data_IF_455993677036
#
_entry.id   IF_455993677036
#
_cell.length_a   1.000
_cell.length_b   1.000
_cell.length_c   1.000
_cell.angle_alpha   90.00
_cell.angle_beta   90.00
_cell.angle_gamma   90.00
#
_symmetry.space_group_name_H-M   'P 1'
#
loop_
_entity.id
_entity.type
_entity.pdbx_description
1 polymer ?
#
# COMPACT_ATOMS: atom_id res chain seq x y z
N UNK A 1 9.38 9.70 -8.02
CA UNK A 1 9.11 9.13 -8.59
C UNK A 1 7.52 8.53 -7.18
N UNK A 2 6.22 9.68 -7.87
CA UNK A 2 5.30 9.93 -6.80
C UNK A 2 4.46 8.78 -6.15
N UNK A 3 5.02 8.82 -4.88
CA UNK A 3 4.53 7.63 -4.16
C UNK A 3 3.19 7.99 -3.21
N UNK A 4 3.23 9.21 -3.20
CA UNK A 4 2.08 9.86 -2.01
C UNK A 4 0.75 9.12 -2.61
N UNK A 5 0.18 9.10 -3.94
CA UNK A 5 -0.88 8.84 -4.60
C UNK A 5 -1.07 7.59 -4.78
N UNK A 6 -0.15 6.75 -4.10
CA UNK A 6 -0.48 5.18 -3.89
C UNK A 6 -1.21 4.57 -2.86
N UNK A 7 -1.17 5.57 -2.02
CA UNK A 7 -2.10 5.26 -0.76
C UNK A 7 -3.60 5.92 -0.68
N UNK A 8 -3.88 6.77 -1.97
CA UNK A 8 -5.15 7.02 -2.02
C UNK A 8 -5.99 5.58 -2.87
N UNK A 9 -5.02 4.80 -3.74
CA UNK A 9 -5.45 3.16 -3.76
C UNK A 9 -5.76 2.40 -3.37
N UNK A 10 -5.87 2.74 -1.65
CA UNK A 10 -6.53 1.34 -0.36
C UNK A 10 -7.88 1.70 -0.74
N UNK A 11 -8.59 1.44 -1.69
CA UNK A 11 -9.58 0.05 -1.68
C UNK A 11 -9.51 -0.96 -0.64
N UNK A 12 -9.25 -1.19 0.27
CA UNK A 12 -9.54 -2.86 0.82
C UNK A 12 -9.44 -3.75 -0.63
N UNK A 13 -7.62 -3.53 -0.83
CA UNK A 13 -7.72 -5.48 -0.10
C UNK A 13 -7.71 -5.86 1.10
N UNK A 14 -8.65 -6.48 1.46
CA UNK A 14 -8.91 -7.14 2.75
C UNK A 14 -7.81 -7.72 3.68
N UNK A 15 -6.51 -7.26 2.42
CA UNK A 15 -4.94 -7.86 3.20
C UNK A 15 -4.06 -6.47 3.11
N UNK A 16 -3.54 -5.90 2.90
CA UNK A 16 -2.82 -4.91 3.13
C UNK A 16 -2.82 -3.65 3.67
N UNK A 17 -2.76 -3.29 4.81
CA UNK A 17 -2.32 -2.39 5.37
C UNK A 17 -0.97 -2.45 6.01
N UNK A 18 -0.49 -1.21 6.65
CA UNK A 18 0.54 -0.66 7.43
C UNK A 18 1.87 -0.41 6.89
N UNK A 19 2.79 0.92 7.32
CA UNK A 19 2.68 1.69 8.75
C UNK A 19 2.76 2.87 8.91
N UNK A 20 2.62 3.69 9.08
CA UNK A 20 2.70 4.93 10.40
C UNK A 20 2.96 4.53 11.46
N UNK A 21 3.89 5.06 12.09
CA UNK A 21 4.38 4.55 13.58
C UNK A 21 3.10 6.05 14.32
N UNK A 22 3.20 5.72 15.60
CA UNK A 22 2.16 6.36 16.90
C UNK A 22 3.08 7.68 17.63
N UNK A 23 3.03 8.72 17.51
CA UNK A 23 3.99 10.28 18.00
C UNK A 23 2.67 11.04 18.54
N UNK A 24 2.96 11.62 19.68
CA UNK A 24 2.78 12.42 20.21
C UNK A 24 2.02 14.02 19.91
N UNK A 25 1.05 14.52 19.51
CA UNK A 25 0.54 15.83 19.57
C UNK A 25 1.04 16.25 20.68
N UNK A 26 2.55 16.97 20.98
CA UNK A 26 2.40 17.95 21.85
C UNK A 26 3.31 19.14 21.86
N UNK A 27 2.77 20.12 22.03
CA UNK A 27 3.20 21.41 22.43
C UNK A 27 4.19 22.59 21.07
N UNK A 28 3.32 23.27 20.34
CA UNK A 28 4.00 24.31 20.21
C UNK A 28 2.94 25.55 20.82
N UNK A 29 3.25 26.66 21.78
CA UNK A 29 2.73 27.89 22.48
C UNK A 29 2.90 28.48 20.99
N UNK A 30 1.94 29.16 20.52
CA UNK A 30 2.25 30.23 19.61
C UNK A 30 2.90 31.22 20.18
N UNK A 31 4.12 32.24 20.17
CA UNK A 31 4.52 33.25 20.04
C UNK A 31 4.04 34.61 19.07
N UNK A 32 3.07 35.05 19.82
CA UNK A 32 3.36 36.50 18.78
C UNK A 32 4.26 37.18 18.81
N UNK A 33 5.44 37.25 18.03
CA UNK A 33 6.15 38.40 17.47
C UNK A 33 6.49 38.81 16.14
N UNK A 34 6.35 39.77 15.63
CA UNK A 34 6.69 40.30 14.33
C UNK A 34 8.12 39.87 13.78
N UNK A 35 8.01 39.71 12.77
CA UNK A 35 9.35 40.20 11.54
C UNK A 35 8.89 39.16 10.05
N UNK A 36 9.05 40.11 8.80
CA UNK A 36 8.50 39.59 7.71
C UNK A 36 9.47 38.38 6.95
N UNK A 37 10.86 38.35 7.89
CA UNK A 37 11.82 37.16 7.23
C UNK A 37 11.72 36.35 7.93
N UNK A 38 10.62 36.02 8.89
CA UNK A 38 10.84 34.47 9.42
C UNK A 38 9.05 33.54 9.01
N UNK A 39 8.46 34.42 8.25
CA UNK A 39 7.24 33.63 7.43
C UNK A 39 7.86 33.05 6.16
N UNK A 40 9.06 33.65 5.23
CA UNK A 40 9.21 33.30 4.40
C UNK A 40 10.03 31.79 4.47
N UNK A 41 10.91 31.91 5.56
CA UNK A 41 11.53 30.53 5.84
C UNK A 41 10.85 29.37 6.61
N UNK A 42 9.61 29.49 7.09
CA UNK A 42 8.72 28.34 7.44
C UNK A 42 7.93 27.88 6.21
N UNK A 43 7.73 28.46 5.38
CA UNK A 43 7.01 28.62 4.19
C UNK A 43 7.86 27.44 3.22
N UNK A 44 9.32 27.65 2.95
CA UNK A 44 10.25 27.27 2.36
C UNK A 44 10.61 26.03 2.66
N UNK A 45 10.15 25.45 4.03
CA UNK A 45 10.41 24.90 4.97
C UNK A 45 9.41 23.75 5.03
N UNK A 46 8.39 23.87 4.84
CA UNK A 46 7.36 23.24 4.76
C UNK A 46 6.46 22.41 3.44
N UNK A 47 7.75 23.56 2.29
CA UNK A 47 7.46 23.27 0.75
C UNK A 47 8.18 21.99 0.83
N UNK A 48 9.81 22.31 1.54
CA UNK A 48 9.99 20.88 1.02
C UNK A 48 10.29 19.48 1.92
N UNK A 49 9.11 19.87 3.33
CA UNK A 49 8.33 18.75 3.46
C UNK A 49 7.49 17.98 2.98
N UNK A 50 6.49 18.35 2.27
CA UNK A 50 6.10 18.38 1.42
C UNK A 50 6.24 17.71 0.05
N UNK A 51 7.44 17.78 0.04
CA UNK A 51 8.48 17.69 -1.36
C UNK A 51 9.12 16.50 -1.18
N UNK A 52 9.56 16.10 -0.16
CA UNK A 52 9.47 14.78 0.50
C UNK A 52 8.74 13.78 0.66
N UNK A 53 7.62 14.21 1.51
CA UNK A 53 6.28 13.40 1.60
C UNK A 53 5.81 12.86 0.14
N UNK A 54 5.97 13.49 -0.71
CA UNK A 54 5.62 13.26 -2.04
C UNK A 54 6.25 12.24 -2.98
N UNK A 55 7.46 12.55 -2.60
CA UNK A 55 9.12 11.96 -3.55
C UNK A 55 8.81 12.92 -4.63
N UNK A 56 8.70 13.48 -4.78
CA UNK A 56 8.36 15.14 -6.08
C UNK A 56 9.25 16.02 -5.95
N UNK A 57 9.57 16.84 -6.86
CA UNK A 57 10.09 18.30 -6.81
C UNK A 57 9.65 19.14 -7.86
N UNK A 58 8.95 20.00 -7.63
CA UNK A 58 8.26 20.95 -8.00
C UNK A 58 8.95 21.55 -8.83
N UNK A 59 8.76 21.88 -10.18
CA UNK A 59 9.05 23.12 -10.89
C UNK A 59 9.14 24.13 -10.66
N UNK A 60 7.71 24.38 -9.89
CA UNK A 60 6.90 25.34 -9.96
C UNK A 60 6.50 25.46 -8.42
N UNK A 61 7.32 25.94 -7.05
CA UNK A 61 7.11 25.85 -6.40
C UNK A 61 5.85 26.91 -5.57
N UNK A 62 5.57 27.44 -6.67
CA UNK A 62 4.13 28.64 -6.29
C UNK A 62 3.28 27.50 -6.02
N UNK A 63 2.54 26.52 -6.92
CA UNK A 63 1.82 25.60 -6.97
C UNK A 63 1.65 25.08 -5.97
N UNK A 64 2.37 24.41 -4.64
CA UNK A 64 2.46 23.98 -3.58
C UNK A 64 2.42 24.69 -3.06
N UNK A 65 2.69 25.77 -2.96
CA UNK A 65 2.32 27.39 -1.89
C UNK A 65 0.70 27.32 -1.63
N UNK A 66 -0.13 27.44 -3.10
CA UNK A 66 -1.16 27.70 -3.40
C UNK A 66 -2.38 26.71 -2.97
N UNK A 67 -1.62 25.37 -3.30
CA UNK A 67 -2.50 24.39 -2.69
C UNK A 67 -2.67 23.97 -1.21
N UNK A 68 -1.26 24.29 -0.58
CA UNK A 68 -1.06 24.49 1.06
C UNK A 68 -1.77 25.64 1.76
N UNK A 69 -2.65 26.53 1.07
CA UNK A 69 -3.48 28.39 1.41
C UNK A 69 -4.71 27.82 2.03
N UNK A 70 -5.45 27.68 2.89
CA UNK A 70 -6.74 27.42 2.80
C UNK A 70 -7.46 29.27 2.57
N UNK A 71 -8.69 29.39 2.29
CA UNK A 71 -9.40 30.48 1.74
C UNK A 71 -9.68 31.13 2.81
N UNK A 72 -9.30 30.93 4.22
CA UNK A 72 -9.22 31.75 5.26
C UNK A 72 -8.09 33.29 5.74
N UNK A 73 -6.92 32.26 4.29
CA UNK A 73 -5.87 32.74 4.56
C UNK A 73 -5.72 34.54 3.50
N UNK A 74 -6.14 35.47 3.94
CA UNK A 74 -6.47 36.88 2.98
C UNK A 74 -5.13 37.47 1.99
N UNK A 75 -4.24 36.68 2.39
CA UNK A 75 -2.83 37.22 1.99
C UNK A 75 -2.15 36.59 0.58
N UNK A 76 -2.80 35.50 0.19
CA UNK A 76 -2.42 34.76 -0.80
C UNK A 76 -3.75 33.75 -1.94
N UNK A 77 -3.33 33.56 -2.48
CA UNK A 77 -4.00 32.47 -3.71
C UNK A 77 -4.50 31.13 -2.86
N UNK A 78 -5.98 30.95 -2.47
CA UNK A 78 -6.03 29.99 -2.01
C UNK A 78 -6.16 28.75 -2.94
N UNK A 79 -6.36 27.06 -2.24
CA UNK A 79 -5.96 25.86 -2.93
C UNK A 79 -7.55 25.65 -3.55
N UNK A 80 -8.45 26.66 -3.91
CA UNK A 80 -10.03 26.61 -4.38
C UNK A 80 -9.88 25.65 -5.91
N UNK A 81 -8.69 26.66 -6.52
CA UNK A 81 -8.80 26.27 -7.67
C UNK A 81 -8.15 25.30 -8.54
N UNK A 82 -6.98 24.61 -8.02
CA UNK A 82 -6.41 23.89 -7.82
C UNK A 82 -7.05 22.41 -7.30
N UNK A 83 -8.01 22.66 -5.79
CA UNK A 83 -9.22 21.54 -5.21
C UNK A 83 -9.93 20.60 -6.70
N UNK A 84 -10.54 21.88 -7.09
CA UNK A 84 -11.17 21.84 -8.32
C UNK A 84 -10.89 21.08 -9.82
N UNK A 85 -8.81 21.05 -9.60
CA UNK A 85 -8.50 20.05 -10.84
C UNK A 85 -8.39 18.97 -10.42
N UNK A 86 -8.07 19.18 -9.10
CA UNK A 86 -7.48 17.71 -8.24
C UNK A 86 -8.66 16.74 -8.25
N UNK A 87 -9.97 16.95 -8.02
CA UNK A 87 -11.02 16.27 -7.71
C UNK A 87 -11.31 15.16 -8.85
N UNK A 88 -11.15 16.21 -10.53
CA UNK A 88 -11.56 15.66 -11.40
C UNK A 88 -10.18 14.78 -12.07
N UNK A 89 -8.74 15.10 -11.36
CA UNK A 89 -7.80 14.52 -12.00
C UNK A 89 -7.95 13.07 -11.19
N UNK A 90 -8.18 13.16 -10.10
CA UNK A 90 -7.65 11.79 -9.31
C UNK A 90 -8.77 10.79 -9.61
N UNK A 91 -9.94 11.58 -9.69
CA UNK A 91 -11.19 11.07 -9.99
C UNK A 91 -10.94 9.91 -11.40
N UNK A 92 -10.36 10.97 -12.26
CA UNK A 92 -9.84 9.76 -13.58
C UNK A 92 -8.63 8.90 -13.82
N UNK A 93 -7.78 9.40 -12.74
CA UNK A 93 -6.58 8.72 -12.64
C UNK A 93 -6.88 7.25 -11.81
N UNK A 94 -7.66 7.18 -10.55
CA UNK A 94 -8.21 6.35 -10.04
C UNK A 94 -9.44 5.41 -11.11
N UNK A 95 -10.12 5.78 -11.60
CA UNK A 95 -11.17 5.12 -12.65
C UNK A 95 -9.86 4.44 -13.75
N UNK A 96 -9.23 5.22 -14.27
CA UNK A 96 -8.08 4.35 -15.51
C UNK A 96 -7.62 3.31 -14.30
N UNK A 97 -7.26 3.07 -12.89
CA UNK A 97 -7.09 2.36 -12.29
C UNK A 97 -7.54 1.22 -11.91
N UNK A 98 -8.83 1.18 -11.55
CA UNK A 98 -9.53 0.46 -10.88
C UNK A 98 -10.19 -0.30 -12.35
N UNK A 99 -10.43 0.31 -13.53
CA UNK A 99 -10.99 -0.24 -15.08
C UNK A 99 -10.30 -0.88 -15.22
N UNK A 100 -8.55 -0.85 -15.42
CA UNK A 100 -7.81 -1.54 -15.82
C UNK A 100 -7.43 -2.64 -15.26
N UNK A 101 -7.80 -2.66 -13.70
CA UNK A 101 -7.10 -3.19 -12.63
C UNK A 101 -8.63 -4.99 -12.35
N UNK A 102 -9.88 -4.27 -12.17
CA UNK A 102 -10.86 -5.33 -12.74
C UNK A 102 -11.72 -5.55 -14.24
N UNK A 103 -11.11 -5.60 -15.04
CA UNK A 103 -11.71 -5.59 -16.66
C UNK A 103 -13.26 -6.60 -16.28
N UNK A 104 -13.30 -7.61 -15.34
CA UNK A 104 -14.46 -8.18 -15.42
C UNK A 104 -15.43 -7.62 -14.42
N UNK A 105 -15.49 -6.80 -13.86
CA UNK A 105 -16.83 -6.34 -13.06
C UNK A 105 -17.42 -5.11 -13.75
N UNK A 106 -19.06 -5.35 -13.42
CA UNK A 106 -19.73 -4.82 -14.10
C UNK A 106 -19.63 -3.19 -13.33
N UNK A 107 -20.44 -1.94 -14.21
CA UNK A 107 -20.11 -0.86 -14.04
C UNK A 107 -20.80 -0.15 -12.58
N UNK A 108 -21.66 -1.09 -11.84
CA UNK A 108 -21.96 -0.49 -10.74
C UNK A 108 -20.60 -0.70 -9.83
N UNK A 109 -20.60 -2.17 -9.88
CA UNK A 109 -18.95 -2.21 -8.67
C UNK A 109 -17.84 -1.28 -8.77
N UNK A 110 -17.83 -1.76 -10.47
CA UNK A 110 -16.66 -0.05 -10.65
C UNK A 110 -17.29 0.93 -9.77
N UNK A 111 -18.38 1.35 -10.25
CA UNK A 111 -18.69 2.44 -9.37
C UNK A 111 -18.51 2.97 -8.10
N UNK A 112 -18.44 1.64 -6.96
CA UNK A 112 -18.68 1.21 -5.57
C UNK A 112 -17.27 1.62 -5.02
N UNK A 113 -16.74 0.86 -6.14
CA UNK A 113 -15.07 0.85 -5.77
C UNK A 113 -14.38 1.96 -5.63
N UNK A 114 -14.58 3.00 -6.71
CA UNK A 114 -14.30 4.67 -6.92
C UNK A 114 -14.85 4.68 -5.81
N UNK A 115 -16.03 5.26 -5.70
CA UNK A 115 -16.71 5.97 -4.72
C UNK A 115 -15.95 6.14 -3.32
N UNK A 116 -15.58 4.27 -2.80
CA UNK A 116 -15.16 4.33 -1.63
C UNK A 116 -13.70 4.81 -1.41
N UNK A 117 -13.00 5.06 -2.45
CA UNK A 117 -11.57 5.74 -2.71
C UNK A 117 -11.32 6.99 -2.61
N UNK A 118 -12.11 7.80 -3.56
CA UNK A 118 -12.34 9.23 -3.56
C UNK A 118 -13.39 9.87 -2.57
N UNK A 119 -13.52 8.93 -1.55
CA UNK A 119 -14.80 9.82 -0.88
C UNK A 119 -13.85 11.33 -0.38
N UNK A 120 -14.38 12.31 0.23
CA UNK A 120 -13.84 12.93 1.55
C UNK A 120 -13.49 12.37 2.53
N UNK A 121 -13.83 11.42 3.05
CA UNK A 121 -13.53 10.73 4.32
C UNK A 121 -12.08 9.86 4.14
N UNK A 122 -11.96 9.44 2.91
CA UNK A 122 -10.68 8.12 2.44
C UNK A 122 -9.66 9.35 2.27
N UNK A 123 -9.96 10.72 1.44
CA UNK A 123 -9.06 11.79 1.40
C UNK A 123 -8.47 12.26 2.82
N UNK A 124 -9.54 12.69 3.45
CA UNK A 124 -9.03 12.96 4.72
C UNK A 124 -8.11 12.31 5.87
N UNK A 125 -8.54 10.88 6.04
CA UNK A 125 -7.28 10.16 6.32
C UNK A 125 -5.89 9.98 5.79
N UNK A 126 -6.13 9.85 4.64
CA UNK A 126 -4.90 10.27 3.49
C UNK A 126 -3.89 11.54 4.18
N UNK A 127 -4.47 12.94 4.18
CA UNK A 127 -4.47 13.93 5.13
C UNK A 127 -3.48 13.89 6.18
N UNK A 128 -4.42 13.08 7.19
CA UNK A 128 -4.12 13.01 8.71
C UNK A 128 -2.79 11.73 8.37
N UNK A 129 -3.12 10.85 7.92
CA UNK A 129 -1.94 9.95 8.06
C UNK A 129 -0.19 10.48 7.77
N UNK A 130 -0.76 11.05 6.49
CA UNK A 130 0.94 12.29 5.80
C UNK A 130 0.61 13.31 6.48
N UNK A 131 0.68 13.44 8.13
CA UNK A 131 0.49 14.85 8.18
C UNK A 131 0.60 16.08 7.77
N UNK A 132 -0.53 16.20 6.32
CA UNK A 132 -0.40 16.83 5.52
C UNK A 132 -1.03 18.65 5.62
N UNK A 133 -1.93 18.37 7.20
CA UNK A 133 -2.26 19.68 7.47
C UNK A 133 -1.56 20.25 8.22
N UNK A 134 -0.76 20.04 8.72
CA UNK A 134 0.35 20.98 9.24
C UNK A 134 1.17 22.18 8.84
N UNK A 135 1.49 21.44 7.59
CA UNK A 135 1.85 22.39 6.64
C UNK A 135 0.53 23.40 5.90
N UNK A 136 -0.37 23.74 6.37
CA UNK A 136 -1.39 24.56 5.77
C UNK A 136 -1.94 25.73 6.02
N UNK A 137 -1.20 26.73 5.64
CA UNK A 137 -1.76 28.86 5.84
C UNK A 137 -3.15 28.63 6.19
N UNK A 138 -3.26 28.82 7.16
CA UNK A 138 -5.22 29.19 7.57
C UNK A 138 -5.13 30.21 9.06
N UNK A 139 -6.17 30.80 8.77
CA UNK A 139 -6.75 32.01 10.10
C UNK A 139 -7.81 31.19 10.37
N UNK A 140 -8.36 29.88 10.31
CA UNK A 140 -9.61 29.83 10.15
C UNK A 140 -9.90 28.96 11.89
N UNK A 141 -10.54 29.79 12.51
CA UNK A 141 -11.43 29.65 14.22
C UNK A 141 -11.57 28.13 14.20
N UNK A 142 -11.19 27.66 15.28
CA UNK A 142 -12.03 26.14 15.46
C UNK A 142 -11.76 24.66 14.42
N UNK A 143 -10.72 25.52 13.52
CA UNK A 143 -10.41 24.15 12.42
C UNK A 143 -9.52 23.55 13.06
N UNK A 144 -8.53 23.86 13.36
CA UNK A 144 -7.48 22.86 14.69
C UNK A 144 -7.72 22.01 15.55
N UNK A 145 -8.90 22.52 16.51
CA UNK A 145 -9.80 21.42 16.97
C UNK A 145 -10.72 20.52 16.61
N UNK A 146 -11.04 20.96 15.01
CA UNK A 146 -12.17 20.13 14.41
C UNK A 146 -11.04 18.91 13.83
N UNK A 147 -9.92 19.24 13.44
CA UNK A 147 -8.60 18.35 12.82
C UNK A 147 -8.07 17.18 13.59
N UNK A 148 -7.99 17.72 14.82
CA UNK A 148 -7.61 16.98 16.37
C UNK A 148 -8.66 16.21 16.40
N UNK A 149 -9.16 16.56 16.67
CA UNK A 149 -10.77 15.65 17.13
C UNK A 149 -11.14 14.76 15.90
N UNK A 150 -10.72 14.69 14.54
CA UNK A 150 -10.80 13.36 14.01
C UNK A 150 -9.85 13.18 13.85
N UNK A 151 -8.32 13.45 13.94
CA UNK A 151 -6.88 12.87 14.24
C UNK A 151 -7.03 11.96 15.58
N UNK A 152 -7.60 11.93 16.69
CA UNK A 152 -7.76 11.65 17.85
C UNK A 152 -8.73 9.97 17.19
N UNK A 153 -10.10 10.26 16.40
CA UNK A 153 -10.46 9.29 16.00
C UNK A 153 -9.97 7.62 14.73
N UNK A 154 -9.08 9.07 13.87
CA UNK A 154 -8.43 7.99 13.07
C UNK A 154 -7.48 7.06 13.68
N UNK A 155 -6.82 7.65 15.09
CA UNK A 155 -5.74 7.27 15.61
C UNK A 155 -5.89 6.09 16.38
N UNK A 156 -7.70 6.14 16.89
CA UNK A 156 -8.24 4.61 17.50
C UNK A 156 -9.10 3.62 17.01
N UNK A 157 -9.08 4.18 15.08
CA UNK A 157 -9.37 3.36 14.69
C UNK A 157 -8.61 1.96 14.36
N UNK A 158 -8.96 0.40 14.84
CA UNK A 158 -8.10 -0.69 14.83
C UNK A 158 -7.81 -1.10 12.97
N UNK A 159 -8.62 -0.23 12.46
CA UNK A 159 -8.78 -0.83 11.10
C UNK A 159 -9.31 0.27 10.39
N UNK A 160 -8.70 0.09 8.58
CA UNK A 160 -9.45 0.93 8.00
C UNK A 160 -10.94 0.86 7.81
N UNK A 161 -11.65 2.27 8.54
CA UNK A 161 -13.29 1.82 8.71
C UNK A 161 -13.70 1.67 7.36
N UNK A 162 -14.60 0.97 6.93
CA UNK A 162 -15.25 0.63 5.63
C UNK A 162 -16.85 1.33 6.08
N UNK A 163 -16.34 2.62 5.16
CA UNK A 163 -17.09 3.44 5.03
C UNK A 163 -17.57 4.26 6.22
N UNK A 164 -17.50 5.92 5.84
CA UNK A 164 -18.68 6.15 6.61
C UNK A 164 -18.21 6.79 8.24
N UNK A 165 -17.09 6.66 8.74
CA UNK A 165 -16.63 6.49 9.83
C UNK A 165 -16.98 7.46 10.95
N UNK A 166 -16.61 7.04 12.52
CA UNK A 166 -17.84 7.44 13.12
C UNK A 166 -17.97 9.24 13.58
N UNK A 167 -16.94 9.59 12.91
CA UNK A 167 -17.37 11.05 12.60
C UNK A 167 -17.29 11.59 11.33
N UNK A 168 -17.53 12.50 10.89
CA UNK A 168 -17.81 13.69 9.52
C UNK A 168 -16.28 14.11 9.59
N UNK A 169 -15.78 13.79 8.49
CA UNK A 169 -14.52 14.69 8.43
C UNK A 169 -14.66 15.96 7.81
N UNK A 170 -13.67 16.32 8.69
CA UNK A 170 -13.61 17.82 8.00
C UNK A 170 -13.05 18.33 6.36
N UNK A 171 -13.95 18.71 5.65
CA UNK A 171 -13.68 18.93 4.19
C UNK A 171 -12.42 19.41 3.76
N UNK A 172 -12.25 20.53 4.54
CA UNK A 172 -10.09 20.84 4.18
C UNK A 172 -9.45 19.73 4.01
N UNK A 173 -9.50 18.67 4.82
CA UNK A 173 -8.51 17.41 4.41
C UNK A 173 -8.39 17.00 3.29
N UNK A 174 -9.63 16.38 2.88
CA UNK A 174 -9.93 16.34 1.54
C UNK A 174 -9.42 17.13 0.50
N UNK A 175 -10.08 18.15 0.85
CA UNK A 175 -9.46 19.50 -0.20
C UNK A 175 -7.94 19.72 -0.23
N UNK A 176 -6.93 19.58 0.26
CA UNK A 176 -5.82 19.32 0.28
C UNK A 176 -5.07 18.19 -0.14
N UNK A 177 -5.64 17.47 -0.49
CA UNK A 177 -4.66 16.04 -1.25
C UNK A 177 -5.29 16.47 -2.57
N UNK A 178 -6.64 16.74 -2.72
CA UNK A 178 -6.71 16.99 -4.15
C UNK A 178 -6.22 18.15 -4.61
N UNK A 179 -5.85 19.34 -4.51
CA UNK A 179 -5.02 20.68 -4.36
C UNK A 179 -3.90 20.02 -4.52
N UNK A 180 -3.18 18.98 -3.55
CA UNK A 180 -1.71 19.06 -3.94
C UNK A 180 -1.28 17.83 -5.09
N UNK A 181 -2.43 17.18 -5.01
CA UNK A 181 -2.65 16.37 -6.33
C UNK A 181 -2.64 16.60 -7.98
N UNK A 182 -3.21 18.32 -7.79
CA UNK A 182 -3.77 19.15 -8.91
C UNK A 182 -2.41 19.79 -8.98
N UNK A 183 -1.79 20.30 -7.65
CA UNK A 183 -0.11 21.17 -8.25
C UNK A 183 0.71 20.33 -8.98
N UNK A 184 1.04 19.01 -8.16
CA UNK A 184 1.35 17.98 -9.49
C UNK A 184 1.23 17.96 -10.48
N UNK A 185 -0.14 17.64 -10.56
CA UNK A 185 -0.63 17.59 -12.05
C UNK A 185 -0.20 18.41 -13.16
N UNK A 186 -0.64 20.00 -12.79
CA UNK A 186 -0.28 20.92 -13.07
C UNK A 186 1.17 20.95 -13.44
N UNK A 187 2.15 21.11 -12.26
CA UNK A 187 3.72 20.91 -12.51
C UNK A 187 4.51 19.38 -13.59
N UNK A 188 3.53 18.75 -14.02
CA UNK A 188 4.15 17.64 -14.96
C UNK A 188 2.91 18.06 -16.40
N UNK A 189 2.45 19.03 -16.42
CA UNK A 189 1.86 19.92 -17.48
C UNK A 189 0.56 19.01 -18.37
N UNK A 190 -0.15 18.52 -16.76
CA UNK A 190 -1.53 17.65 -17.65
C UNK A 190 -1.15 15.78 -17.34
N UNK A 191 -0.01 15.66 -17.21
CA UNK A 191 0.37 14.53 -17.46
C UNK A 191 -0.16 13.37 -16.60
N UNK A 192 -1.54 12.78 -16.91
CA UNK A 192 -1.75 11.72 -15.79
C UNK A 192 -1.28 10.42 -15.45
N UNK A 193 -0.05 10.30 -16.20
CA UNK A 193 0.83 9.13 -16.40
C UNK A 193 1.80 9.54 -15.18
N UNK A 194 2.55 10.79 -15.11
CA UNK A 194 3.44 11.04 -14.29
C UNK A 194 2.63 11.53 -12.40
N UNK A 195 1.30 11.64 -12.52
CA UNK A 195 0.78 12.15 -11.59
C UNK A 195 0.72 10.81 -10.73
N UNK A 196 -0.10 9.97 -11.56
CA UNK A 196 -0.43 8.70 -11.21
C UNK A 196 0.23 7.67 -11.52
N UNK A 197 1.27 7.71 -10.91
CA UNK A 197 2.12 5.91 -11.64
C UNK A 197 1.41 4.67 -11.70
N UNK A 198 0.47 4.58 -12.49
CA UNK A 198 0.09 2.88 -12.80
C UNK A 198 0.87 1.71 -12.01
N UNK A 199 0.43 0.81 -10.82
CA UNK A 199 1.13 0.19 -11.05
C UNK A 199 1.12 -1.32 -12.26
N UNK A 200 2.48 -1.14 -12.57
CA UNK A 200 2.88 -1.82 -14.28
C UNK A 200 1.82 -3.69 -13.36
N UNK A 201 1.18 -3.91 -14.42
CA UNK A 201 0.50 -5.18 -13.83
C UNK A 201 2.11 -6.25 -13.89
N UNK A 202 1.45 -7.00 -12.34
CA UNK A 202 2.84 -8.09 -12.11
C UNK A 202 2.90 -9.27 -13.33
N UNK A 203 1.67 -9.35 -13.88
CA UNK A 203 1.51 -10.27 -15.56
C UNK A 203 2.55 -9.72 -16.16
N UNK A 204 2.19 -8.10 -16.66
CA UNK A 204 3.63 -7.52 -17.95
C UNK A 204 4.45 -7.65 -17.59
N UNK A 205 4.93 -7.01 -16.14
CA UNK A 205 6.34 -6.65 -15.72
C UNK A 205 7.06 -8.09 -15.33
N UNK A 206 6.22 -9.21 -15.33
CA UNK A 206 6.69 -10.92 -15.63
C UNK A 206 7.32 -11.03 -16.87
N UNK A 207 6.22 -11.03 -18.10
CA UNK A 207 6.75 -11.00 -19.33
C UNK A 207 8.26 -10.08 -19.68
N UNK A 208 7.94 -9.13 -19.26
CA UNK A 208 9.04 -7.87 -19.51
C UNK A 208 10.57 -8.48 -19.31
N UNK A 209 10.06 -9.01 -17.61
CA UNK A 209 11.38 -8.78 -16.85
C UNK A 209 12.03 -10.82 -17.63
N UNK A 210 11.62 -11.27 -18.08
CA UNK A 210 11.58 -12.49 -18.59
C UNK A 210 12.52 -12.59 -20.07
N UNK A 211 11.42 -11.58 -20.71
CA UNK A 211 12.19 -11.69 -22.59
C UNK A 211 13.39 -10.91 -22.07
N UNK A 212 13.73 -9.83 -21.67
CA UNK A 212 15.01 -8.94 -21.37
C UNK A 212 15.55 -10.00 -21.49
N UNK A 213 15.79 -11.03 -20.56
CA UNK A 213 16.90 -12.38 -20.17
C UNK A 213 16.57 -13.26 -21.41
N UNK A 214 15.72 -13.18 -22.32
CA UNK A 214 15.35 -13.78 -23.38
C UNK A 214 15.09 -15.49 -22.87
N UNK A 215 14.26 -15.34 -21.58
CA UNK A 215 13.20 -16.33 -21.58
C UNK A 215 11.90 -16.68 -21.62
N UNK A 216 11.59 -17.54 -21.57
CA UNK A 216 9.83 -17.74 -22.28
C UNK A 216 9.26 -17.70 -20.88
N UNK A 217 7.93 -17.13 -21.09
CA UNK A 217 7.00 -17.22 -19.49
C UNK A 217 5.52 -18.15 -20.01
N UNK A 218 5.08 -19.12 -19.92
CA UNK A 218 3.77 -19.66 -19.90
C UNK A 218 2.86 -19.77 -18.48
N UNK A 219 1.71 -19.17 -18.52
CA UNK A 219 0.85 -19.17 -17.43
C UNK A 219 -0.54 -20.20 -17.72
N UNK A 220 0.07 -21.17 -16.83
CA UNK A 220 -1.27 -22.28 -16.92
C UNK A 220 -2.38 -22.20 -15.42
N UNK A 221 -3.35 -22.33 -16.09
CA UNK A 221 -4.71 -22.06 -15.31
C UNK A 221 -5.44 -23.33 -15.09
N UNK A 222 -6.50 -23.71 -13.97
CA UNK A 222 -7.05 -24.99 -14.14
C UNK A 222 -8.24 -24.42 -12.72
N UNK A 223 -8.92 -25.11 -12.54
CA UNK A 223 -9.98 -24.60 -11.54
C UNK A 223 -9.98 -25.88 -10.54
N UNK A 224 -9.68 -25.61 -9.10
CA UNK A 224 -10.09 -26.74 -7.88
C UNK A 224 -10.97 -26.12 -7.19
N UNK A 225 -12.26 -27.05 -7.30
CA UNK A 225 -13.45 -26.83 -6.67
C UNK A 225 -13.90 -25.49 -7.00
N UNK A 226 -14.25 -24.69 -5.66
CA UNK A 226 -14.70 -23.25 -6.00
C UNK A 226 -13.34 -21.96 -6.44
N UNK A 227 -12.42 -22.64 -6.53
CA UNK A 227 -11.13 -21.64 -6.27
C UNK A 227 -10.63 -21.67 -7.76
N UNK A 228 -10.18 -20.62 -8.56
CA UNK A 228 -9.08 -20.83 -9.84
C UNK A 228 -7.88 -21.04 -9.19
N UNK A 229 -6.83 -21.34 -10.23
CA UNK A 229 -5.73 -21.43 -9.58
C UNK A 229 -4.70 -20.98 -10.86
N UNK A 230 -3.91 -20.51 -10.73
CA UNK A 230 -2.77 -20.35 -12.14
C UNK A 230 -1.78 -20.40 -11.41
N UNK A 231 -0.66 -20.81 -12.51
CA UNK A 231 0.84 -21.12 -12.24
C UNK A 231 1.57 -20.87 -13.45
N UNK A 232 2.87 -19.85 -12.68
CA UNK A 232 3.52 -19.46 -13.58
C UNK A 232 4.93 -20.45 -14.04
N UNK A 233 4.83 -20.66 -15.18
CA UNK A 233 6.11 -21.51 -15.26
C UNK A 233 7.12 -20.45 -16.41
N UNK A 234 8.62 -20.61 -15.74
CA UNK A 234 10.04 -19.83 -17.15
C UNK A 234 10.86 -20.74 -17.82
N UNK A 235 10.54 -20.86 -19.19
CA UNK A 235 11.74 -21.65 -19.76
C UNK A 235 11.25 -23.56 -19.26
N UNK A 236 9.93 -23.71 -18.89
CA UNK A 236 9.12 -24.79 -18.70
C UNK A 236 9.20 -24.88 -17.36
N UNK A 237 9.98 -24.33 -16.29
CA UNK A 237 10.18 -24.76 -15.11
C UNK A 237 9.35 -23.93 -14.40
N UNK A 238 8.79 -24.59 -13.01
CA UNK A 238 7.91 -24.04 -12.01
C UNK A 238 8.28 -22.91 -11.18
N UNK A 239 7.80 -22.00 -11.43
CA UNK A 239 8.06 -20.91 -10.30
C UNK A 239 7.50 -20.27 -9.57
N UNK A 240 5.80 -20.21 -9.38
CA UNK A 240 5.20 -19.73 -8.65
C UNK A 240 3.48 -19.55 -8.92
N UNK A 241 2.75 -20.34 -7.94
CA UNK A 241 1.63 -20.57 -8.05
C UNK A 241 0.57 -19.23 -7.33
N UNK A 242 -0.71 -19.16 -8.36
CA UNK A 242 -1.71 -17.89 -6.98
C UNK A 242 -3.17 -18.65 -7.26
N UNK A 243 -3.70 -18.35 -6.32
CA UNK A 243 -5.14 -19.21 -6.01
C UNK A 243 -6.20 -17.70 -5.89
N UNK A 244 -7.31 -17.78 -6.55
CA UNK A 244 -8.22 -16.64 -6.29
C UNK A 244 -10.07 -17.34 -6.85
N UNK A 245 -10.97 -16.68 -6.31
CA UNK A 245 -12.43 -17.05 -6.67
C UNK A 245 -12.40 -16.51 -8.18
N UNK A 246 -11.58 -15.62 -8.65
CA UNK A 246 -11.57 -14.84 -10.17
C UNK A 246 -10.28 -15.65 -10.60
N UNK A 247 -10.68 -15.71 -12.27
CA UNK A 247 -9.46 -16.26 -13.06
C UNK A 247 -8.27 -14.91 -13.05
N UNK A 248 -8.36 -13.93 -13.25
CA UNK A 248 -7.38 -13.22 -13.51
C UNK A 248 -6.51 -12.94 -12.19
N UNK A 249 -7.14 -12.52 -11.13
CA UNK A 249 -6.14 -12.19 -9.89
C UNK A 249 -5.58 -13.77 -9.80
N UNK A 250 -6.18 -14.70 -9.74
CA UNK A 250 -5.38 -15.83 -9.86
C UNK A 250 -3.82 -15.96 -10.49
N UNK A 251 -4.03 -14.88 -11.58
CA UNK A 251 -3.07 -15.29 -12.85
C UNK A 251 -1.72 -14.11 -12.06
N UNK A 252 -2.16 -13.08 -11.51
CA UNK A 252 -1.70 -11.68 -11.02
C UNK A 252 -0.74 -12.23 -9.59
N UNK A 253 -1.80 -12.95 -9.19
CA UNK A 253 -1.35 -13.75 -7.86
C UNK A 253 0.43 -14.45 -7.92
N UNK A 254 0.34 -15.20 -9.03
CA UNK A 254 0.75 -16.39 -9.40
C UNK A 254 1.80 -15.25 -10.03
N UNK A 255 2.11 -14.57 -11.01
CA UNK A 255 2.55 -13.59 -11.76
C UNK A 255 3.52 -12.60 -10.54
N UNK A 256 3.24 -12.42 -9.47
CA UNK A 256 3.60 -11.58 -8.23
C UNK A 256 4.18 -12.63 -7.51
N UNK A 257 4.19 -13.55 -7.20
CA UNK A 257 5.04 -14.40 -6.42
C UNK A 257 5.90 -15.33 -7.77
N UNK A 258 5.93 -15.29 -8.75
CA UNK A 258 7.32 -15.35 -9.97
C UNK A 258 8.31 -14.49 -10.07
N UNK A 259 7.48 -12.81 -10.35
CA UNK A 259 8.33 -11.58 -10.11
C UNK A 259 9.25 -11.79 -8.90
N UNK A 260 8.70 -12.45 -7.47
CA UNK A 260 9.81 -12.00 -6.29
C UNK A 260 11.02 -13.20 -6.17
N UNK A 261 10.08 -14.60 -6.84
CA UNK A 261 11.21 -15.23 -6.63
C UNK A 261 12.31 -15.17 -7.76
N UNK A 262 12.02 -14.74 -8.63
CA UNK A 262 13.14 -14.77 -10.00
C UNK A 262 13.92 -13.44 -9.63
N UNK A 263 13.77 -12.21 -8.70
CA UNK A 263 14.47 -10.65 -8.31
C UNK A 263 14.94 -11.52 -7.43
N UNK A 264 14.55 -12.53 -6.35
CA UNK A 264 15.58 -13.20 -4.98
C UNK A 264 17.00 -13.93 -5.88
N UNK A 265 16.88 -14.16 -7.10
CA UNK A 265 17.88 -15.59 -7.39
C UNK A 265 19.14 -14.38 -8.25
N UNK A 266 19.02 -12.98 -8.03
CA UNK A 266 19.69 -12.44 -9.06
C UNK A 266 21.08 -12.37 -7.92
N UNK A 267 22.62 -11.96 -8.74
CA UNK A 267 23.45 -11.38 -7.59
C UNK A 267 23.40 -9.86 -7.71
N UNK A 268 23.36 -9.34 -6.81
CA UNK A 268 23.16 -8.22 -5.88
C UNK A 268 23.71 -6.66 -7.31
N UNK A 269 24.36 -6.97 -7.93
CA UNK A 269 25.19 -5.33 -8.46
C UNK A 269 24.30 -5.02 -10.46
N UNK A 270 23.01 -5.52 -10.39
CA UNK A 270 22.23 -5.54 -11.64
C UNK A 270 20.98 -4.71 -10.88
N UNK A 271 20.92 -3.76 -11.02
CA UNK A 271 19.76 -2.87 -10.97
C UNK A 271 19.15 -2.73 -12.18
N UNK A 272 18.79 -3.68 -12.72
CA UNK A 272 18.34 -3.44 -14.37
C UNK A 272 16.93 -2.04 -14.78
N UNK A 273 16.35 -2.01 -13.85
CA UNK A 273 14.88 -1.18 -13.49
C UNK A 273 14.82 -0.02 -12.90
N UNK A 274 15.79 0.58 -12.34
CA UNK A 274 16.49 1.98 -11.49
C UNK A 274 14.87 2.04 -10.40
N UNK A 275 14.16 0.57 -9.73
CA UNK A 275 13.06 1.04 -9.03
C UNK A 275 13.91 0.77 -7.32
N UNK A 276 14.33 1.64 -6.89
CA UNK A 276 14.82 1.76 -5.55
C UNK A 276 13.35 1.39 -4.46
N UNK A 277 13.72 -0.07 -3.86
CA UNK A 277 12.79 -0.17 -3.31
C UNK A 277 12.31 -1.70 -2.51
N UNK A 278 13.25 -2.88 -3.72
CA UNK A 278 12.93 -4.19 -3.42
C UNK A 278 14.28 -4.98 -3.26
N UNK A 279 15.14 -4.35 -1.90
CA UNK A 279 15.93 -5.14 -1.37
C UNK A 279 15.84 -5.42 0.45
N UNK A 280 14.85 -6.05 0.80
CA UNK A 280 14.89 -6.81 2.02
C UNK A 280 14.31 -8.38 1.31
N UNK A 281 15.90 -9.56 2.07
CA UNK A 281 15.08 -11.14 2.07
C UNK A 281 13.95 -11.63 3.47
N UNK A 282 13.23 -11.38 2.74
CA UNK A 282 12.20 -11.96 3.53
C UNK A 282 11.56 -13.59 4.01
N UNK A 283 12.62 -14.18 4.59
CA UNK A 283 12.46 -15.07 5.41
C UNK A 283 12.65 -14.72 6.93
N UNK A 284 11.98 -15.28 8.04
CA UNK A 284 12.18 -14.80 9.39
C UNK A 284 12.98 -16.17 10.07
N UNK A 285 14.25 -15.22 10.40
CA UNK A 285 15.06 -16.33 11.43
C UNK A 285 14.52 -17.05 11.88
N UNK A 286 14.48 -17.89 12.66
CA UNK A 286 13.90 -18.60 13.82
C UNK A 286 12.42 -18.23 13.80
N UNK A 287 11.55 -18.14 12.76
CA UNK A 287 10.15 -18.19 12.68
C UNK A 287 9.28 -19.44 13.66
N UNK A 288 9.74 -20.92 13.41
CA UNK A 288 9.29 -21.61 13.96
C UNK A 288 8.84 -21.39 15.24
N UNK A 289 10.28 -20.99 16.01
CA UNK A 289 10.23 -20.47 17.40
C UNK A 289 9.43 -19.12 18.01
N UNK A 290 9.76 -18.46 17.18
CA UNK A 290 8.73 -16.71 17.18
C UNK A 290 7.45 -16.73 17.17
N UNK A 291 7.08 -18.07 16.11
CA UNK A 291 5.49 -18.10 16.37
C UNK A 291 4.93 -18.89 17.26
N UNK A 292 5.90 -19.73 18.03
CA UNK A 292 5.69 -20.39 19.50
C UNK A 292 5.14 -19.72 20.49
N UNK A 293 6.04 -18.63 20.72
CA UNK A 293 6.33 -17.51 21.63
C UNK A 293 5.13 -16.64 21.62
N UNK A 294 4.88 -16.57 19.99
CA UNK A 294 3.85 -15.61 19.96
C UNK A 294 2.01 -16.25 20.48
N UNK A 295 2.11 -17.42 20.08
CA UNK A 295 0.51 -18.18 20.27
C UNK A 295 0.65 -17.88 22.17
N UNK A 296 2.05 -18.01 23.01
CA UNK A 296 2.01 -17.78 24.23
C UNK A 296 1.64 -16.93 24.72
N UNK A 297 1.86 -15.49 24.02
CA UNK A 297 1.94 -13.90 24.61
C UNK A 297 0.36 -14.08 24.22
N UNK A 298 -0.40 -14.39 23.21
CA UNK A 298 -1.63 -14.08 22.49
C UNK A 298 -2.93 -15.10 23.18
N UNK A 299 -1.99 -15.95 24.54
CA UNK A 299 -2.74 -17.31 24.45
C UNK A 299 -3.64 -18.43 23.94
N UNK A 300 -3.32 -18.13 22.42
CA UNK A 300 -3.76 -19.30 21.54
C UNK A 300 -3.10 -20.53 22.14
N UNK A 301 -3.53 -21.39 21.43
CA UNK A 301 -3.33 -23.40 21.58
C UNK A 301 -2.03 -22.77 20.67
N UNK A 302 -1.38 -24.15 20.99
CA UNK A 302 -0.04 -24.05 20.32
C UNK A 302 0.10 -24.27 18.85
N UNK A 303 1.20 -23.97 18.26
CA UNK A 303 0.56 -24.41 16.44
C UNK A 303 1.31 -25.50 16.10
N UNK A 304 0.42 -26.15 15.52
CA UNK A 304 0.30 -27.58 15.00
C UNK A 304 0.83 -27.49 13.51
N UNK A 305 2.04 -28.44 13.66
CA UNK A 305 2.43 -28.15 12.23
C UNK A 305 2.42 -29.90 11.68
N UNK A 306 1.98 -29.56 10.05
CA UNK A 306 1.62 -31.08 9.18
C UNK A 306 2.48 -30.96 7.95
N UNK A 307 2.92 -31.58 7.54
CA UNK A 307 3.89 -32.30 6.35
C UNK A 307 2.65 -32.69 5.29
N UNK A 308 2.63 -31.73 4.01
CA UNK A 308 1.75 -31.51 3.13
C UNK A 308 2.27 -32.62 2.03
N UNK A 309 3.51 -32.42 2.09
CA UNK A 309 4.56 -33.17 0.81
C UNK A 309 5.78 -33.41 0.76
N UNK A 310 5.76 -34.69 0.72
CA UNK A 310 7.30 -35.31 1.32
C UNK A 310 7.64 -36.10 -0.34
N UNK A 311 7.97 -35.46 -1.24
CA UNK A 311 8.02 -36.34 -2.64
C UNK A 311 9.61 -36.14 -3.00
N UNK A 312 10.06 -37.12 -3.78
CA UNK A 312 11.61 -36.46 -4.49
C UNK A 312 12.56 -37.76 -4.20
N UNK A 313 13.37 -38.33 -4.84
CA UNK A 313 14.89 -39.28 -4.35
C UNK A 313 15.29 -38.25 -3.43
N UNK A 314 15.85 -39.28 -2.55
CA UNK A 314 16.55 -39.29 -0.99
C UNK A 314 17.38 -37.05 -1.43
N UNK A 315 18.11 -38.01 -2.46
CA UNK A 315 19.11 -36.30 -2.75
C UNK A 315 17.87 -35.15 -3.36
N UNK A 316 17.16 -35.20 -3.93
CA UNK A 316 16.03 -33.82 -4.58
C UNK A 316 14.58 -34.04 -3.52
N UNK A 317 14.85 -34.96 -2.30
CA UNK A 317 13.59 -34.37 -1.17
C UNK A 317 12.93 -32.76 -1.46
N UNK A 318 11.84 -32.97 -1.27
CA UNK A 318 11.27 -31.69 -1.48
C UNK A 318 9.93 -31.67 -0.58
N UNK A 319 9.98 -30.95 0.62
CA UNK A 319 9.14 -30.77 1.66
C UNK A 319 8.46 -29.91 2.01
N UNK A 320 6.95 -29.91 1.74
CA UNK A 320 6.05 -28.36 2.45
C UNK A 320 4.98 -29.04 3.52
N UNK A 321 5.47 -27.84 4.34
CA UNK A 321 4.95 -28.10 5.73
C UNK A 321 3.53 -27.24 5.96
N UNK A 322 2.69 -27.32 6.72
CA UNK A 322 1.60 -26.62 6.95
C UNK A 322 1.91 -25.75 8.47
N UNK A 323 0.94 -25.12 8.55
CA UNK A 323 0.92 -24.73 10.47
C UNK A 323 -0.81 -24.40 10.58
N UNK A 324 -0.87 -24.68 11.28
CA UNK A 324 -2.72 -24.53 11.92
C UNK A 324 -2.13 -23.78 13.73
N UNK A 325 -2.96 -22.97 13.49
CA UNK A 325 -3.04 -22.14 15.02
C UNK A 325 -4.58 -22.26 15.40
N UNK A 326 -5.41 -22.84 16.46
CA UNK A 326 -6.67 -22.73 16.81
C UNK A 326 -6.89 -21.81 17.66
N UNK A 327 -7.73 -20.71 17.02
CA UNK A 327 -8.15 -19.43 17.83
C UNK A 327 -9.82 -19.40 18.21
N UNK A 328 -10.10 -18.54 18.96
CA UNK A 328 -11.52 -18.60 19.62
C UNK A 328 -12.54 -18.50 18.41
N UNK A 329 -11.93 -18.17 17.81
CA UNK A 329 -12.79 -17.71 16.11
C UNK A 329 -12.99 -18.87 15.26
N UNK A 330 -11.98 -19.58 15.56
CA UNK A 330 -11.93 -20.68 14.18
C UNK A 330 -10.65 -21.33 14.37
N UNK A 331 -9.81 -21.77 13.26
CA UNK A 331 -8.28 -22.18 13.27
C UNK A 331 -7.90 -22.00 11.72
N UNK A 332 -6.76 -20.79 12.45
CA UNK A 332 -6.22 -20.47 11.54
C UNK A 332 -5.32 -21.51 10.36
N UNK A 333 -5.17 -21.57 9.04
CA UNK A 333 -3.94 -22.39 8.57
C UNK A 333 -3.12 -21.28 7.42
N UNK A 334 -1.56 -21.75 7.08
CA UNK A 334 -0.95 -21.68 6.50
C UNK A 334 -0.31 -22.63 5.72
N UNK A 335 0.15 -22.80 4.17
CA UNK A 335 1.12 -23.72 3.82
C UNK A 335 2.67 -22.53 3.46
N UNK A 336 3.87 -23.05 3.73
CA UNK A 336 4.74 -22.51 3.34
C UNK A 336 5.48 -23.07 2.09
N UNK A 337 6.42 -22.49 1.84
CA UNK A 337 7.17 -22.83 0.54
C UNK A 337 7.87 -24.44 0.47
N UNK A 338 8.12 -24.77 -0.77
CA UNK A 338 8.95 -26.44 -0.90
C UNK A 338 10.43 -26.06 -0.68
N UNK A 339 11.10 -26.77 0.36
CA UNK A 339 11.87 -26.88 1.11
C UNK A 339 12.87 -28.57 0.92
N UNK A 340 14.27 -27.96 0.80
CA UNK A 340 15.09 -29.36 0.88
C UNK A 340 15.19 -29.97 2.69
N UNK A 341 14.38 -29.65 3.27
CA UNK A 341 14.49 -30.25 4.49
C UNK A 341 13.44 -29.89 5.22
N UNK A 342 13.01 -30.73 6.19
CA UNK A 342 11.48 -30.50 7.05
C UNK A 342 11.41 -29.60 7.81
N UNK A 343 12.77 -29.35 8.22
CA UNK A 343 12.99 -28.13 9.53
C UNK A 343 12.51 -26.58 8.92
N UNK A 344 13.05 -26.36 7.56
CA UNK A 344 13.08 -25.21 6.54
C UNK A 344 11.54 -25.47 6.20
N UNK A 345 11.25 -26.68 5.66
CA UNK A 345 9.53 -26.31 5.51
C UNK A 345 8.46 -26.07 6.24
N UNK A 346 8.88 -26.32 7.59
CA UNK A 346 7.96 -26.70 8.91
C UNK A 346 8.56 -24.36 9.30
N UNK A 347 9.72 -24.08 9.26
CA UNK A 347 10.18 -22.60 9.45
C UNK A 347 9.79 -21.51 8.24
N UNK A 348 9.74 -22.24 6.95
CA UNK A 348 8.88 -21.70 6.03
C UNK A 348 7.20 -21.58 6.57
N UNK A 349 6.52 -22.37 6.82
CA UNK A 349 4.94 -22.60 6.86
C UNK A 349 4.98 -21.31 8.26
N UNK A 350 6.21 -21.28 9.28
CA UNK A 350 5.84 -20.27 10.35
C UNK A 350 6.51 -18.97 10.29
N UNK A 351 6.62 -18.63 9.08
CA UNK A 351 7.74 -17.48 8.86
C UNK A 351 6.15 -16.85 7.92
N UNK A 352 5.43 -17.35 6.85
CA UNK A 352 4.15 -17.46 6.12
C UNK A 352 3.02 -16.98 7.36
N UNK A 353 3.14 -17.89 8.31
CA UNK A 353 2.02 -17.77 9.55
C UNK A 353 2.29 -16.09 10.12
N UNK A 354 3.43 -16.01 10.79
CA UNK A 354 3.87 -14.79 11.38
C UNK A 354 3.90 -13.54 10.77
N UNK A 355 3.83 -13.79 9.32
CA UNK A 355 3.65 -12.75 8.09
C UNK A 355 1.74 -12.54 8.42
N UNK A 356 1.09 -13.57 7.95
CA UNK A 356 -0.39 -13.49 7.81
C UNK A 356 -0.43 -12.98 8.93
N UNK A 357 -0.18 -13.48 10.20
CA UNK A 357 -0.41 -12.75 11.25
C UNK A 357 -0.10 -11.36 11.47
N UNK A 358 0.55 -10.63 10.99
CA UNK A 358 1.24 -9.50 11.36
C UNK A 358 0.67 -9.01 10.45
N UNK A 359 0.06 -9.45 9.01
CA UNK A 359 -0.20 -8.44 7.48
C UNK A 359 -2.21 -8.51 8.36
N UNK A 360 -2.91 -9.80 9.15
CA UNK A 360 -4.16 -9.58 9.44
C UNK A 360 -4.79 -8.99 10.98
N UNK A 361 -3.58 -8.11 11.41
CA UNK A 361 -3.40 -7.38 12.78
C UNK A 361 -3.68 -8.39 13.59
N UNK A 362 -3.36 -9.80 13.78
CA UNK A 362 -4.01 -10.55 14.63
C UNK A 362 -2.60 -10.41 15.37
N UNK A 363 -1.61 -9.38 15.82
CA UNK A 363 -0.66 -9.54 16.45
C UNK A 363 -0.25 -8.46 16.64
#
# INVERSE_FOLDING_TARGET
MNQFFRHVDTVTDPYANLHARPISYNHFTTSTTSSSSSASSDLEASIAAVERILNYSFRNKCLLEEALTHSSYSDSTSYQRLEFVGDAALGLALTNHVFLAYPELDPGLLSLIRAANISTEKLARVAINHRLFQFVRHNAIGLEDKVREFAKVVSQEDDPVSYGGSMKAPKVLADIVESVAAAVYVDVNFDLSKLWVQQPQPVTVLFEFCQKQGKHVDIKHWKKGLTNVASVYVDGSFIASGSSEQKDIAKLNAARGALHKLLQSMPVDVNPFGIEGINGSFEIDGAKQKLHELCGKKKWLKPIYELEKDEGRPHEKIFVSSVKIPTVDGALYITGDEKSRVKEAENSAASFMIRALQESGYL
#
